data_IF_511070579025
#
_entry.id   IF_511070579025
#
_cell.length_a   1.000
_cell.length_b   1.000
_cell.length_c   1.000
_cell.angle_alpha   90.00
_cell.angle_beta   90.00
_cell.angle_gamma   90.00
#
_symmetry.space_group_name_H-M   'P 1'
#
loop_
_entity.id
_entity.type
_entity.pdbx_description
1 polymer ?
#
# COMPACT_ATOMS: atom_id res chain seq x y z
N UNK A 1 -18.95 3.32 3.75
CA UNK A 1 -18.79 3.17 5.34
C UNK A 1 -16.97 3.32 5.55
N UNK A 2 -16.14 2.54 4.70
CA UNK A 2 -15.02 2.33 4.67
C UNK A 2 -14.13 3.58 4.18
N UNK A 3 -14.86 4.34 3.54
CA UNK A 3 -14.07 5.17 2.36
C UNK A 3 -14.18 6.48 3.34
N UNK A 4 -15.09 6.55 4.86
CA UNK A 4 -15.07 7.35 5.78
C UNK A 4 -14.66 7.15 6.88
N UNK A 5 -13.87 6.07 6.66
CA UNK A 5 -13.16 5.56 7.94
C UNK A 5 -14.14 5.40 8.95
N UNK A 6 -15.79 4.79 8.86
CA UNK A 6 -16.52 4.50 9.56
C UNK A 6 -16.87 2.92 10.05
N UNK A 7 -15.64 2.50 10.70
CA UNK A 7 -14.82 1.02 11.03
C UNK A 7 -16.38 0.47 11.83
N UNK A 8 -16.62 0.71 12.82
CA UNK A 8 -17.91 0.40 13.70
C UNK A 8 -18.84 -0.26 12.92
N UNK A 9 -19.47 0.86 12.09
CA UNK A 9 -20.68 0.64 11.25
C UNK A 9 -20.52 -0.21 10.08
N UNK A 10 -18.95 -0.25 9.41
CA UNK A 10 -19.08 -1.38 8.20
C UNK A 10 -18.35 -2.44 9.08
N UNK A 11 -18.06 -3.24 10.36
CA UNK A 11 -18.27 -4.18 11.11
C UNK A 11 -19.39 -4.76 11.38
N UNK A 12 -20.42 -4.01 12.09
CA UNK A 12 -21.39 -4.19 11.79
C UNK A 12 -22.34 -4.53 10.86
N UNK A 13 -22.15 -4.15 9.39
CA UNK A 13 -22.91 -4.51 8.20
C UNK A 13 -22.35 -5.75 8.03
N UNK A 14 -20.47 -5.72 7.13
CA UNK A 14 -19.96 -7.01 7.27
C UNK A 14 -20.30 -7.89 8.08
N UNK A 15 -20.81 -7.85 9.21
CA UNK A 15 -20.83 -9.07 10.19
C UNK A 15 -19.90 -10.16 10.45
N UNK A 16 -20.18 -11.27 10.73
CA UNK A 16 -19.44 -12.58 10.43
C UNK A 16 -20.14 -13.08 9.76
N UNK A 17 -19.70 -13.63 7.93
CA UNK A 17 -20.34 -13.54 6.80
C UNK A 17 -19.86 -15.73 7.23
N UNK A 18 -20.67 -16.17 6.90
CA UNK A 18 -20.77 -17.60 6.52
C UNK A 18 -20.09 -18.06 5.46
N UNK A 19 -19.43 -19.27 5.44
CA UNK A 19 -18.95 -19.58 4.58
C UNK A 19 -18.98 -19.01 2.58
N UNK A 20 -20.57 -19.39 2.57
CA UNK A 20 -21.03 -19.13 1.19
C UNK A 20 -21.60 -17.90 1.18
N UNK A 21 -21.08 -16.60 1.63
CA UNK A 21 -21.26 -15.80 1.70
C UNK A 21 -20.04 -14.70 1.57
N UNK A 22 -18.65 -15.39 1.71
CA UNK A 22 -17.36 -14.90 0.96
C UNK A 22 -17.01 -15.22 0.14
N UNK A 23 -17.54 -13.94 -0.36
CA UNK A 23 -17.37 -13.46 -2.15
C UNK A 23 -16.00 -12.99 -2.26
N UNK A 24 -15.59 -12.82 -3.17
CA UNK A 24 -14.11 -11.97 -3.40
C UNK A 24 -14.35 -10.34 -2.80
N UNK A 25 -15.42 -9.80 -3.45
CA UNK A 25 -15.45 -8.61 -2.67
C UNK A 25 -15.89 -8.83 -1.30
N UNK A 26 -16.16 -9.35 -0.51
CA UNK A 26 -16.63 -9.85 0.61
C UNK A 26 -15.54 -9.48 1.55
N UNK A 27 -14.50 -10.64 0.90
CA UNK A 27 -13.46 -10.63 1.39
C UNK A 27 -12.25 -9.53 1.26
N UNK A 28 -12.37 -8.84 -0.20
CA UNK A 28 -11.86 -7.65 0.03
C UNK A 28 -12.09 -6.77 0.91
N UNK A 29 -13.69 -6.46 1.45
CA UNK A 29 -13.68 -5.58 2.48
C UNK A 29 -13.69 -5.68 3.81
N UNK A 30 -13.36 -7.26 4.51
CA UNK A 30 -12.98 -7.43 5.85
C UNK A 30 -11.58 -7.48 5.53
N UNK A 31 -10.84 -7.11 4.18
CA UNK A 31 -9.48 -7.21 4.43
C UNK A 31 -9.13 -6.06 4.75
N UNK A 32 -9.83 -4.40 4.21
CA UNK A 32 -9.79 -3.61 4.26
C UNK A 32 -10.42 -2.88 5.61
N UNK A 33 -11.37 -3.76 5.99
CA UNK A 33 -11.66 -3.54 7.61
C UNK A 33 -10.87 -3.61 8.81
N UNK A 34 -10.03 -4.95 8.29
CA UNK A 34 -8.71 -5.01 9.23
C UNK A 34 -7.64 -4.25 9.15
N UNK A 35 -7.74 -4.24 7.97
CA UNK A 35 -6.65 -2.96 7.48
C UNK A 35 -6.59 -1.58 8.18
N UNK A 36 -7.77 -0.83 8.43
CA UNK A 36 -8.25 0.57 8.95
C UNK A 36 -8.52 0.61 10.22
N UNK A 37 -8.33 -0.63 10.87
CA UNK A 37 -8.85 -0.69 12.27
C UNK A 37 -7.40 -0.83 12.82
N UNK A 38 -5.92 -1.33 12.40
CA UNK A 38 -4.79 -1.15 12.85
C UNK A 38 -4.31 0.51 12.98
N UNK A 39 -4.77 1.66 12.64
CA UNK A 39 -4.65 2.82 12.50
C UNK A 39 -5.53 3.62 13.41
N UNK A 40 -6.90 3.02 14.24
CA UNK A 40 -7.49 3.89 14.61
C UNK A 40 -7.84 3.68 16.07
N UNK A 41 -7.50 2.29 16.83
CA UNK A 41 -7.47 1.78 17.71
C UNK A 41 -5.84 0.46 18.70
N UNK A 42 -5.39 1.04 20.02
CA UNK A 42 -4.33 -0.34 20.04
C UNK A 42 -4.63 -1.41 20.32
N UNK A 43 -6.13 -1.64 20.63
CA UNK A 43 -6.89 -3.21 21.28
C UNK A 43 -7.84 -3.57 20.17
N UNK A 44 -7.60 -3.15 18.76
CA UNK A 44 -8.45 -3.37 17.55
C UNK A 44 -8.54 -4.63 17.41
N UNK A 45 -9.52 -5.82 17.46
CA UNK A 45 -8.98 -7.47 17.06
C UNK A 45 -8.63 -7.56 15.03
N UNK A 46 -8.68 -6.45 14.78
CA UNK A 46 -7.74 -6.91 13.24
C UNK A 46 -6.22 -6.94 13.19
N UNK A 47 -5.62 -7.13 12.44
CA UNK A 47 -4.41 -7.33 12.21
C UNK A 47 -4.25 -7.20 10.66
N UNK A 48 -2.24 -7.18 10.68
CA UNK A 48 -2.15 -6.99 9.43
C UNK A 48 -2.06 -8.44 8.24
N UNK A 49 -2.56 -9.35 9.53
CA UNK A 49 -2.41 -10.81 8.80
C UNK A 49 -3.84 -11.01 8.76
N UNK A 50 -4.75 -10.32 9.25
CA UNK A 50 -6.20 -10.72 8.96
C UNK A 50 -6.68 -9.89 7.74
N UNK A 51 -6.12 -8.85 7.03
CA UNK A 51 -5.91 -7.95 6.70
C UNK A 51 -5.32 -8.63 5.07
N UNK A 52 -4.27 -9.49 5.55
CA UNK A 52 -3.26 -10.19 4.20
C UNK A 52 -4.27 -11.67 3.96
N UNK A 53 -4.76 -11.85 4.71
CA UNK A 53 -5.66 -13.17 4.51
C UNK A 53 -6.90 -13.09 4.05
N UNK A 54 -7.66 -12.39 4.15
CA UNK A 54 -8.60 -12.07 3.74
C UNK A 54 -8.25 -11.59 1.69
N UNK A 55 -7.80 -10.61 1.73
CA UNK A 55 -7.00 -10.10 0.56
C UNK A 55 -6.17 -11.32 -0.17
N UNK A 56 -5.92 -12.52 0.11
CA UNK A 56 -5.37 -13.64 -0.34
C UNK A 56 -6.31 -14.66 -0.40
N UNK A 57 -7.78 -14.51 0.05
CA UNK A 57 -9.00 -15.18 -0.82
C UNK A 57 -9.51 -14.67 -1.99
N UNK A 58 -9.85 -13.58 -1.31
CA UNK A 58 -9.88 -12.45 -2.98
C UNK A 58 -9.24 -12.20 -3.86
N UNK A 59 -7.88 -12.56 -3.92
CA UNK A 59 -6.59 -13.19 -5.21
C UNK A 59 -7.47 -14.36 -5.47
N UNK A 60 -7.18 -14.78 -4.41
CA UNK A 60 -7.17 -16.22 -4.99
C UNK A 60 -8.80 -16.87 -5.74
N UNK A 61 -9.76 -15.96 -6.02
CA UNK A 61 -10.94 -16.25 -6.70
C UNK A 61 -11.07 -15.11 -7.84
N UNK A 62 -10.03 -14.21 -7.62
CA UNK A 62 -9.86 -13.36 -9.22
C UNK A 62 -8.28 -13.13 -9.21
N UNK A 63 -7.52 -13.69 -10.00
CA UNK A 63 -6.34 -13.88 -9.87
C UNK A 63 -6.18 -12.75 -10.35
N UNK A 64 -6.59 -11.54 -11.17
CA UNK A 64 -6.33 -10.66 -12.48
C UNK A 64 -6.53 -9.63 -11.50
N UNK A 65 -7.25 -9.35 -10.08
CA UNK A 65 -7.37 -8.34 -9.89
C UNK A 65 -6.50 -7.38 -9.23
N UNK A 66 -6.05 -6.78 -9.90
CA UNK A 66 -4.88 -5.66 -9.75
C UNK A 66 -4.84 -4.97 -8.02
N UNK A 67 -6.24 -4.32 -7.85
CA UNK A 67 -6.11 -3.81 -6.65
C UNK A 67 -6.09 -4.72 -5.42
N UNK A 68 -6.51 -5.99 -5.51
CA UNK A 68 -6.30 -7.01 -4.41
C UNK A 68 -4.71 -7.21 -4.50
N UNK A 69 -4.53 -7.37 -5.32
CA UNK A 69 -2.47 -7.52 -5.52
C UNK A 69 -1.96 -6.10 -5.00
N UNK A 70 -2.33 -5.30 -4.99
CA UNK A 70 -1.68 -3.99 -4.67
C UNK A 70 -2.22 -4.01 -3.01
N UNK A 71 -3.07 -4.07 -2.80
CA UNK A 71 -3.12 -4.38 -1.17
C UNK A 71 -2.45 -5.36 -0.62
N UNK A 72 -2.11 -6.54 -1.04
CA UNK A 72 -1.33 -7.57 -0.13
C UNK A 72 -0.10 -6.93 -0.61
N UNK A 73 0.39 -6.22 -1.01
CA UNK A 73 1.67 -5.65 -1.21
C UNK A 73 1.54 -4.87 0.05
N UNK A 74 0.93 -3.59 0.33
CA UNK A 74 0.62 -3.21 1.39
C UNK A 74 0.62 -3.77 2.92
N UNK A 75 0.17 -4.92 2.80
CA UNK A 75 -0.40 -5.65 4.00
C UNK A 75 1.34 -6.48 4.33
N UNK A 76 1.62 -7.52 3.35
CA UNK A 76 3.18 -7.40 3.62
C UNK A 76 4.39 -6.81 4.24
N UNK A 77 3.98 -5.51 3.55
CA UNK A 77 5.23 -4.47 4.06
C UNK A 77 4.62 -4.19 5.25
N UNK A 78 4.23 -4.16 5.62
CA UNK A 78 3.46 -3.40 7.23
C UNK A 78 3.59 -5.01 8.00
N UNK A 79 3.37 -6.38 7.88
CA UNK A 79 3.92 -7.24 8.81
C UNK A 79 5.69 -7.31 8.21
N UNK A 80 6.14 -6.50 7.95
CA UNK A 80 7.69 -7.27 7.85
C UNK A 80 8.09 -8.08 6.42
N UNK A 81 7.41 -8.57 5.81
CA UNK A 81 7.54 -9.37 4.74
C UNK A 81 7.81 -8.91 3.41
N UNK A 82 9.07 -7.98 3.37
CA UNK A 82 9.22 -7.42 2.22
C UNK A 82 9.22 -8.41 1.02
N UNK A 83 10.00 -9.44 0.80
CA UNK A 83 10.35 -10.31 -0.26
C UNK A 83 8.87 -10.23 -1.12
N UNK A 84 7.49 -10.84 -0.29
CA UNK A 84 5.98 -10.69 -0.49
C UNK A 84 5.62 -9.65 -1.02
N UNK A 85 6.09 -8.07 -0.54
CA UNK A 85 5.59 -7.34 -0.76
C UNK A 85 6.19 -6.83 -2.11
N UNK A 86 7.78 -7.17 -2.44
CA UNK A 86 8.08 -6.95 -3.50
C UNK A 86 7.78 -7.30 -4.43
N UNK A 87 7.33 -9.20 -4.69
CA UNK A 87 6.48 -10.10 -5.74
C UNK A 87 5.47 -9.26 -6.26
N UNK A 88 5.11 -8.72 -4.89
CA UNK A 88 3.37 -8.00 -5.66
C UNK A 88 3.30 -7.08 -6.06
N UNK A 89 4.27 -6.03 -5.61
CA UNK A 89 4.33 -4.76 -6.15
C UNK A 89 5.03 -4.61 -7.47
N UNK A 90 5.71 -5.69 -7.98
CA UNK A 90 6.51 -5.91 -9.24
C UNK A 90 5.71 -6.50 -10.12
N UNK A 91 5.32 -7.52 -9.79
CA UNK A 91 3.83 -8.03 -10.69
C UNK A 91 2.65 -7.11 -11.17
N UNK A 92 2.07 -5.92 -10.12
CA UNK A 92 1.31 -5.19 -10.49
C UNK A 92 2.02 -3.87 -11.11
N UNK A 93 3.27 -3.70 -10.92
CA UNK A 93 3.98 -2.74 -11.95
C UNK A 93 4.22 -2.86 -13.50
N UNK A 94 4.24 -4.61 -13.32
CA UNK A 94 4.53 -4.95 -14.73
C UNK A 94 3.29 -4.95 -15.74
N UNK A 95 2.66 -5.65 -14.73
CA UNK A 95 1.21 -5.89 -15.65
C UNK A 95 0.36 -4.67 -16.03
N UNK A 96 0.74 -3.65 -15.08
CA UNK A 96 -0.20 -2.08 -15.38
C UNK A 96 0.76 -1.00 -15.79
N UNK A 97 1.67 -1.49 -16.53
CA UNK A 97 3.15 -0.30 -16.92
C UNK A 97 2.42 0.51 -18.38
N UNK A 98 1.15 0.30 -18.87
CA UNK A 98 0.74 0.94 -19.72
C UNK A 98 -0.43 1.50 -19.56
N UNK A 99 -0.89 1.62 -18.25
CA UNK A 99 -1.98 2.03 -17.98
C UNK A 99 -2.21 3.69 -18.54
N UNK A 100 -2.90 3.81 -18.80
CA UNK A 100 -3.58 5.34 -19.04
C UNK A 100 -3.48 6.80 -17.85
N UNK A 101 -2.85 7.61 -18.14
CA UNK A 101 -3.17 8.20 -16.83
C UNK A 101 -4.47 8.72 -16.36
N UNK A 102 -4.67 9.34 -14.96
CA UNK A 102 -6.44 9.22 -14.79
C UNK A 102 -7.03 8.01 -14.56
N UNK A 103 -6.87 6.94 -15.09
CA UNK A 103 -7.31 5.63 -14.57
C UNK A 103 -7.24 4.68 -13.40
N UNK A 104 -8.11 4.04 -12.57
CA UNK A 104 -7.74 3.32 -11.31
C UNK A 104 -6.42 2.21 -12.11
N UNK A 105 -6.08 1.68 -12.89
CA UNK A 105 -4.88 1.46 -12.91
C UNK A 105 -3.65 1.75 -13.28
N UNK A 106 -3.73 2.75 -13.44
CA UNK A 106 -2.71 4.28 -13.39
C UNK A 106 -2.21 4.88 -11.50
N UNK A 107 -3.35 4.92 -10.59
CA UNK A 107 -3.26 4.69 -9.86
C UNK A 107 -2.24 3.65 -8.60
N UNK A 108 -3.36 2.20 -9.21
CA UNK A 108 -2.75 0.96 -8.46
C UNK A 108 -1.06 0.95 -9.04
N UNK A 109 -0.25 1.15 -9.96
CA UNK A 109 0.67 1.23 -10.60
C UNK A 109 1.54 2.32 -9.65
N UNK A 110 1.10 3.60 -9.28
CA UNK A 110 1.71 4.67 -8.87
C UNK A 110 2.00 4.06 -7.12
N UNK A 111 1.07 3.25 -6.88
CA UNK A 111 0.99 2.55 -5.53
C UNK A 111 2.16 1.41 -5.60
N UNK A 112 1.90 1.13 -6.50
CA UNK A 112 2.94 -0.20 -6.38
C UNK A 112 4.48 0.37 -6.36
N UNK A 113 4.74 1.06 -7.25
CA UNK A 113 6.09 1.55 -7.64
C UNK A 113 5.87 2.35 -6.37
N UNK A 114 5.82 3.35 -5.38
CA UNK A 114 6.23 3.68 -4.39
C UNK A 114 6.16 2.88 -3.19
N UNK A 115 5.51 1.71 -3.00
CA UNK A 115 5.98 0.23 -2.33
C UNK A 115 7.46 -0.27 -2.59
N UNK A 116 7.27 -0.22 -3.83
CA UNK A 116 8.82 -0.58 -4.22
C UNK A 116 9.71 0.10 -3.77
N UNK A 117 9.78 1.74 -4.10
CA UNK A 117 10.65 2.54 -3.34
C UNK A 117 10.69 2.49 -2.09
N UNK A 118 9.70 2.06 -1.25
CA UNK A 118 9.46 2.10 0.41
C UNK A 118 10.51 0.48 0.70
N UNK A 119 10.43 -0.01 0.07
CA UNK A 119 11.47 -1.47 0.28
C UNK A 119 12.65 -1.14 0.10
N UNK A 120 12.85 0.06 -0.92
CA UNK A 120 14.48 -0.07 -1.08
C UNK A 120 15.18 0.72 -0.21
N UNK A 121 14.47 1.50 0.54
CA UNK A 121 14.49 2.64 1.99
C UNK A 121 14.37 1.71 3.13
N UNK A 122 13.50 0.80 3.24
CA UNK A 122 13.56 -0.39 4.53
C UNK A 122 15.17 -1.13 4.27
N UNK A 123 15.10 -1.28 3.38
CA UNK A 123 16.47 -2.41 3.35
C UNK A 123 17.96 -1.91 3.41
N UNK A 124 17.95 -0.48 3.15
CA UNK A 124 18.92 0.35 3.04
C UNK A 124 19.06 0.65 4.63
N UNK A 125 18.13 0.33 5.62
CA UNK A 125 18.61 0.65 7.29
C UNK A 125 19.18 -1.02 7.42
N UNK A 126 19.23 -2.00 6.73
CA UNK A 126 19.89 -3.07 7.26
C UNK A 126 20.96 -3.32 6.91
N UNK A 127 21.85 -2.88 5.36
CA UNK A 127 22.84 -3.08 4.89
C UNK A 127 24.37 -2.31 4.99
N UNK A 128 25.34 -3.01 4.82
CA UNK A 128 26.90 -1.84 4.55
C UNK A 128 26.47 -0.16 4.21
N UNK A 129 27.71 0.21 4.31
CA UNK A 129 27.16 1.34 4.18
C UNK A 129 27.42 1.80 2.94
N UNK A 130 28.08 1.24 1.85
CA UNK A 130 28.20 1.05 0.12
C UNK A 130 26.87 0.65 -0.58
N UNK A 131 26.16 -0.60 -0.07
CA UNK A 131 24.90 -0.75 -0.06
C UNK A 131 23.78 -0.03 0.23
N UNK A 132 23.78 0.53 1.50
CA UNK A 132 22.66 1.26 2.27
C UNK A 132 22.71 2.82 0.93
N UNK A 133 24.11 3.06 0.61
CA UNK A 133 23.82 4.51 -0.56
C UNK A 133 23.31 3.83 -1.53
N UNK A 134 23.32 3.06 -2.32
CA UNK A 134 22.82 2.60 -3.13
C UNK A 134 21.45 2.11 -3.22
N UNK A 135 20.91 1.69 -2.23
CA UNK A 135 19.41 1.50 -1.86
C UNK A 135 18.66 3.12 -1.89
N UNK A 136 19.23 4.03 -0.53
CA UNK A 136 18.84 4.75 -0.83
C UNK A 136 18.64 6.05 -2.02
N UNK A 137 19.37 6.07 -2.82
CA UNK A 137 19.30 5.81 -4.03
C UNK A 137 18.26 5.54 -5.11
N UNK A 138 17.94 4.24 -5.11
CA UNK A 138 16.87 3.84 -5.80
C UNK A 138 15.75 4.26 -5.25
N UNK A 139 15.82 4.67 -3.93
CA UNK A 139 14.04 4.55 -3.22
C UNK A 139 14.10 6.22 -3.75
N UNK A 140 14.99 7.21 -3.63
CA UNK A 140 14.62 8.35 -3.74
C UNK A 140 14.74 8.98 -5.52
N UNK A 141 15.35 7.89 -6.57
CA UNK A 141 15.36 8.13 -8.03
C UNK A 141 13.59 7.35 -7.84
N UNK A 142 12.97 6.77 -7.03
CA UNK A 142 11.57 5.70 -7.41
C UNK A 142 10.67 7.15 -7.02
N UNK A 143 10.86 8.17 -5.80
CA UNK A 143 10.19 9.44 -5.86
C UNK A 143 10.01 10.20 -6.39
N UNK A 144 10.88 10.48 -7.17
CA UNK A 144 11.43 11.49 -8.05
C UNK A 144 10.67 11.32 -9.36
N UNK A 145 11.01 9.91 -9.88
CA UNK A 145 10.09 9.51 -10.74
C UNK A 145 8.34 9.60 -11.00
N UNK A 146 7.83 9.27 -9.54
CA UNK A 146 6.46 9.12 -10.02
C UNK A 146 5.83 10.90 -9.61
N UNK A 147 6.76 11.95 -9.02
CA UNK A 147 6.89 13.06 -8.92
C UNK A 147 6.84 13.96 -10.49
N UNK A 148 7.44 13.18 -11.40
CA UNK A 148 7.72 13.94 -12.49
C UNK A 148 6.68 13.42 -13.64
N UNK A 149 6.09 12.04 -12.96
CA UNK A 149 4.88 11.39 -13.94
C UNK A 149 3.50 11.82 -13.47
N UNK A 150 3.62 12.24 -12.44
CA UNK A 150 2.02 12.23 -11.64
C UNK A 150 2.39 13.53 -10.09
N UNK A 151 2.42 14.62 -10.32
CA UNK A 151 2.91 15.34 -9.67
C UNK A 151 1.83 15.94 -8.77
N UNK A 152 0.75 15.75 -8.65
CA UNK A 152 -0.54 15.76 -8.10
C UNK A 152 -0.70 14.49 -7.32
N UNK A 153 0.16 13.37 -7.30
CA UNK A 153 -0.48 11.87 -7.19
C UNK A 153 0.47 11.73 -5.88
N UNK A 154 0.12 10.55 -4.49
CA UNK A 154 1.00 10.21 -3.68
C UNK A 154 1.95 11.86 -2.80
N UNK A 155 1.12 13.02 -3.16
CA UNK A 155 2.21 13.60 -2.01
C UNK A 155 1.78 13.94 -0.90
N UNK A 156 3.15 13.60 0.11
CA UNK A 156 2.67 13.30 1.61
C UNK A 156 1.42 13.86 2.25
N UNK A 157 1.58 15.65 1.99
CA UNK A 157 0.40 16.39 2.44
C UNK A 157 -0.86 15.77 2.17
N UNK A 158 -0.94 15.45 0.44
CA UNK A 158 -2.38 14.98 0.40
C UNK A 158 -2.60 13.39 0.77
N UNK A 159 -1.88 12.62 0.86
CA UNK A 159 -2.31 11.62 1.37
C UNK A 159 -2.85 11.41 2.85
N UNK A 160 -2.80 11.60 3.69
CA UNK A 160 -3.38 12.17 4.62
C UNK A 160 -4.62 12.96 4.95
N UNK A 161 -4.92 13.44 4.09
CA UNK A 161 -6.21 13.88 3.71
C UNK A 161 -7.57 13.60 3.03
N UNK A 162 -7.17 12.15 2.10
CA UNK A 162 -8.20 11.89 1.58
C UNK A 162 -8.10 10.18 1.52
N UNK A 163 -8.63 9.99 2.74
CA UNK A 163 -8.89 8.59 3.18
C UNK A 163 -9.65 7.66 2.07
N UNK A 164 -10.31 8.06 1.67
CA UNK A 164 -11.26 7.45 0.55
C UNK A 164 -10.00 6.52 -0.60
N UNK A 165 -9.29 7.73 -0.65
CA UNK A 165 -9.00 7.27 -2.19
C UNK A 165 -7.36 6.65 -1.37
N UNK A 166 -6.77 6.97 -0.99
CA UNK A 166 -5.38 7.14 0.08
C UNK A 166 -5.55 5.88 1.17
N UNK A 167 -6.50 4.89 1.45
CA UNK A 167 -6.66 3.89 2.63
C UNK A 167 -5.33 3.09 2.90
N UNK A 168 -4.77 3.02 1.39
CA UNK A 168 -3.57 2.00 1.57
C UNK A 168 -2.50 2.95 2.65
N UNK A 169 -2.31 3.79 2.91
CA UNK A 169 -1.30 4.87 3.02
C UNK A 169 -1.62 4.98 4.84
N UNK A 170 -1.22 4.84 5.74
CA UNK A 170 -1.18 5.16 6.90
C UNK A 170 -0.08 5.79 7.44
N UNK A 171 0.15 6.60 8.84
CA UNK A 171 0.78 7.38 9.13
C UNK A 171 1.79 7.26 8.91
N UNK A 172 2.44 5.88 9.39
CA UNK A 172 3.88 5.36 9.37
C UNK A 172 4.36 5.30 7.60
N UNK A 173 3.53 4.79 6.90
CA UNK A 173 3.88 5.21 5.27
C UNK A 173 4.13 6.04 5.38
N UNK A 174 3.10 7.27 5.27
CA UNK A 174 3.17 8.78 5.06
C UNK A 174 4.44 8.91 5.73
N UNK A 175 5.37 9.08 7.00
CA UNK A 175 6.13 9.32 7.55
C UNK A 175 7.37 9.10 6.33
N UNK A 176 7.59 7.48 5.94
CA UNK A 176 8.68 6.86 5.62
C UNK A 176 8.40 7.67 4.25
N UNK A 177 7.54 8.04 3.68
CA UNK A 177 7.43 8.86 2.00
C UNK A 177 7.92 10.40 2.18
N UNK A 178 7.31 10.93 3.24
CA UNK A 178 7.95 12.14 3.33
C UNK A 178 9.72 12.11 3.37
N UNK A 179 9.76 11.36 4.32
CA UNK A 179 11.51 11.25 4.53
C UNK A 179 12.07 11.06 3.09
N UNK A 180 11.71 10.32 2.16
CA UNK A 180 11.83 10.59 1.03
C UNK A 180 11.91 11.24 -0.18
N UNK A 181 10.52 12.34 0.17
CA UNK A 181 10.49 13.60 -0.12
C UNK A 181 11.61 14.79 -0.04
N UNK A 182 12.07 14.98 1.49
CA UNK A 182 12.85 16.11 2.20
C UNK A 182 14.43 15.21 1.36
N UNK A 183 14.45 14.32 1.46
CA UNK A 183 15.77 13.68 0.86
C UNK A 183 16.23 14.15 -0.61
N UNK A 184 15.17 13.96 -1.48
CA UNK A 184 14.73 14.34 -2.78
C UNK A 184 15.27 15.91 -2.97
N UNK A 185 14.78 16.66 -1.85
CA UNK A 185 15.06 18.13 -2.35
C UNK A 185 16.39 18.41 -1.55
N UNK A 186 16.91 17.53 -0.51
CA UNK A 186 18.00 18.37 0.27
C UNK A 186 19.27 17.61 -0.88
N UNK A 187 19.53 16.51 -1.51
CA UNK A 187 20.47 16.10 -2.80
C UNK A 187 21.15 16.96 -3.08
N UNK A 188 21.62 18.41 -3.33
CA UNK A 188 22.18 19.15 -3.79
C UNK A 188 23.45 19.41 -2.67
N UNK A 189 23.65 18.65 -1.86
CA UNK A 189 25.42 18.95 -1.45
C UNK A 189 26.42 17.87 -2.01
#
# INVERSE_FOLDING_TARGET
>A
MLDNNALEGAEVVLGVPTPEQLTPEINFLLGRLNWQKQFSAPLAAGTFDDAYRYWSFALKAEPENWKYLTALGFAAYAKGDLTSAQDHWETVSNKLRQAESGSPGRELLLNAKAGLALIAQTRALQEAPGEQSALLKTAIDGYRLIQAEAPQTLQPELLGRNTAQNWFWNQALIEQWLTLSRRSAGGAE
#
